data_IF_587167245865
#
_entry.id   IF_587167245865
#
_cell.length_a   1.000
_cell.length_b   1.000
_cell.length_c   1.000
_cell.angle_alpha   90.00
_cell.angle_beta   90.00
_cell.angle_gamma   90.00
#
_symmetry.space_group_name_H-M   'P 1'
#
loop_
_entity.id
_entity.type
_entity.pdbx_description
1 polymer ?
#
# COMPACT_ATOMS: atom_id res chain seq x y z
N UNK A 1 -28.05 -17.93 3.81
CA UNK A 1 -27.95 -16.87 2.74
C UNK A 1 -27.78 -15.35 3.57
N UNK A 2 -28.49 -14.75 4.22
CA UNK A 2 -28.31 -13.39 4.55
C UNK A 2 -27.15 -13.49 5.32
N UNK A 3 -26.55 -13.93 6.46
CA UNK A 3 -25.67 -13.96 7.24
C UNK A 3 -23.85 -13.86 6.27
N UNK A 4 -24.27 -14.63 5.16
CA UNK A 4 -23.33 -14.95 4.12
C UNK A 4 -23.26 -13.42 3.37
N UNK A 5 -24.17 -12.75 3.11
CA UNK A 5 -24.14 -11.71 2.35
C UNK A 5 -24.03 -10.17 3.43
N UNK A 6 -24.11 -10.58 4.48
CA UNK A 6 -24.47 -9.14 5.45
C UNK A 6 -22.63 -9.47 5.69
N UNK A 7 -21.76 -10.84 6.50
CA UNK A 7 -20.31 -11.05 6.20
C UNK A 7 -19.61 -10.62 4.62
N UNK A 8 -20.19 -10.08 3.73
CA UNK A 8 -19.57 -10.07 2.35
C UNK A 8 -19.78 -8.58 1.99
N UNK A 9 -20.91 -7.75 2.78
CA UNK A 9 -21.12 -6.55 2.46
C UNK A 9 -19.85 -5.64 3.28
N UNK A 10 -20.14 -6.35 4.98
CA UNK A 10 -18.96 -5.59 5.88
C UNK A 10 -17.69 -5.74 5.60
N UNK A 11 -17.51 -6.88 4.62
CA UNK A 11 -16.39 -7.20 4.15
C UNK A 11 -15.62 -5.94 3.17
N UNK A 12 -16.71 -5.99 2.14
CA UNK A 12 -16.74 -5.15 0.74
C UNK A 12 -16.74 -3.14 1.54
N UNK A 13 -17.05 -2.98 2.11
CA UNK A 13 -17.04 -1.28 3.37
C UNK A 13 -15.53 -1.55 4.33
N UNK A 14 -15.38 -2.10 4.80
CA UNK A 14 -13.88 -2.43 5.66
C UNK A 14 -12.91 -2.67 4.76
N UNK A 15 -12.48 -3.07 2.78
CA UNK A 15 -12.13 -3.44 2.07
C UNK A 15 -11.82 -2.07 1.38
N UNK A 16 -13.08 -1.36 1.09
CA UNK A 16 -12.57 -0.15 0.54
C UNK A 16 -12.73 1.10 1.45
N UNK A 17 -12.70 0.93 2.91
CA UNK A 17 -12.27 1.59 3.66
C UNK A 17 -10.83 1.74 3.77
N UNK A 18 -10.17 0.72 3.87
CA UNK A 18 -8.80 0.36 4.54
C UNK A 18 -7.85 0.67 2.79
N UNK A 19 -8.83 0.56 1.72
CA UNK A 19 -8.37 1.00 0.30
C UNK A 19 -7.75 2.90 0.23
N UNK A 20 -9.05 3.39 0.93
CA UNK A 20 -8.78 4.79 0.68
C UNK A 20 -7.87 5.23 2.00
N UNK A 21 -7.93 4.95 3.15
CA UNK A 21 -6.75 5.08 4.16
C UNK A 21 -5.58 5.02 4.23
N UNK A 22 -5.31 3.26 2.99
CA UNK A 22 -4.40 3.10 3.01
C UNK A 22 -3.36 4.31 1.55
N UNK A 23 -4.11 4.58 0.63
CA UNK A 23 -3.38 5.14 -0.32
C UNK A 23 -2.92 6.51 0.15
N UNK A 24 -3.54 7.22 1.20
CA UNK A 24 -3.34 8.47 1.48
C UNK A 24 -2.14 8.52 2.29
N UNK A 25 -2.11 7.45 3.71
CA UNK A 25 -0.86 7.14 3.89
C UNK A 25 0.39 6.81 2.90
N UNK A 26 0.48 5.92 1.80
CA UNK A 26 0.97 5.56 1.39
C UNK A 26 1.88 6.70 0.56
N UNK A 27 0.41 7.23 -0.30
CA UNK A 27 1.26 8.86 -0.99
C UNK A 27 1.86 9.73 -0.42
N UNK A 28 1.52 9.65 1.00
CA UNK A 28 1.96 10.93 2.10
C UNK A 28 3.46 10.86 1.71
N UNK A 29 3.93 9.37 2.54
CA UNK A 29 5.40 8.63 2.19
C UNK A 29 5.82 8.84 0.85
N UNK A 30 5.47 8.73 0.33
CA UNK A 30 5.84 8.22 -1.46
C UNK A 30 6.30 10.03 -1.98
N UNK A 31 5.46 11.25 -1.51
CA UNK A 31 6.16 12.64 -1.46
C UNK A 31 6.89 12.98 -0.31
N UNK A 32 7.10 12.69 0.48
CA UNK A 32 8.11 12.74 1.30
C UNK A 32 9.39 12.22 0.81
N UNK A 33 9.50 11.43 0.22
CA UNK A 33 10.53 10.08 0.08
C UNK A 33 10.76 10.81 -1.68
N UNK A 34 10.28 11.22 -2.34
CA UNK A 34 10.02 12.12 -3.74
C UNK A 34 10.76 13.71 -3.65
N UNK A 35 10.74 14.07 -2.20
CA UNK A 35 10.75 15.52 -2.24
C UNK A 35 11.99 16.34 -2.91
N UNK A 36 13.47 15.27 -2.98
CA UNK A 36 14.67 15.37 -3.95
C UNK A 36 14.96 15.12 -5.23
N UNK A 37 13.45 14.46 -5.40
CA UNK A 37 13.76 13.46 -7.16
C UNK A 37 12.92 13.62 -7.54
N UNK A 38 13.37 13.95 -9.24
CA UNK A 38 12.34 14.69 -10.09
C UNK A 38 11.81 13.64 -10.34
N UNK A 39 10.84 12.92 -9.76
CA UNK A 39 9.68 12.29 -10.73
C UNK A 39 8.08 12.54 -11.01
N UNK A 40 7.52 12.04 -11.98
CA UNK A 40 6.00 12.86 -12.38
C UNK A 40 5.24 12.36 -11.18
N UNK A 41 4.20 13.18 -11.31
CA UNK A 41 2.90 13.05 -10.28
C UNK A 41 2.24 11.82 -10.69
N UNK A 42 1.91 11.31 -12.15
CA UNK A 42 1.86 10.30 -12.25
C UNK A 42 2.41 8.75 -12.48
N UNK A 43 3.65 8.78 -12.04
CA UNK A 43 4.81 7.51 -10.93
C UNK A 43 4.23 7.62 -10.01
N UNK A 44 4.52 8.78 -9.16
CA UNK A 44 4.40 8.88 -7.67
C UNK A 44 2.88 8.09 -7.41
N UNK A 45 1.66 8.53 -8.18
CA UNK A 45 0.63 7.78 -7.70
C UNK A 45 0.23 5.79 -8.14
N UNK A 46 1.25 5.92 -9.43
CA UNK A 46 1.27 4.35 -9.66
C UNK A 46 2.38 3.77 -8.81
N UNK A 47 3.45 4.31 -8.06
CA UNK A 47 3.95 3.80 -7.24
C UNK A 47 3.33 3.71 -5.79
N UNK A 48 2.47 4.49 -5.75
CA UNK A 48 1.86 4.87 -3.79
C UNK A 48 0.40 3.15 -3.86
N UNK A 49 -0.25 3.66 -5.02
CA UNK A 49 -1.10 2.48 -5.49
C UNK A 49 -0.71 1.18 -5.78
N UNK A 50 0.59 0.41 -6.26
CA UNK A 50 1.28 -0.24 -5.87
C UNK A 50 1.40 -1.38 -4.67
N UNK A 51 1.73 0.21 -3.68
CA UNK A 51 2.30 -0.19 -2.33
C UNK A 51 0.81 -0.30 -1.38
N UNK A 52 -0.09 0.69 -1.47
CA UNK A 52 -1.49 0.53 -1.44
C UNK A 52 -1.83 -0.99 -1.46
N UNK A 53 -2.22 -1.65 -2.64
CA UNK A 53 -2.62 -2.82 -2.56
C UNK A 53 -1.85 -4.06 -1.99
N UNK A 54 -0.40 -3.87 -2.18
CA UNK A 54 0.45 -4.93 -0.78
C UNK A 54 -0.12 -4.73 0.43
N UNK A 55 -0.28 -3.23 1.10
CA UNK A 55 -0.76 -2.87 2.23
C UNK A 55 -1.66 -3.67 2.33
N UNK A 56 -3.24 -3.29 1.38
CA UNK A 56 -4.32 -3.61 1.84
C UNK A 56 -4.15 -5.59 2.10
N UNK A 57 -3.55 -6.09 0.67
CA UNK A 57 -4.03 -7.67 0.55
C UNK A 57 -3.30 -8.18 1.60
N UNK A 58 -2.21 -7.94 2.13
CA UNK A 58 -1.98 -7.82 3.30
C UNK A 58 -2.45 -8.36 4.95
N UNK A 59 -3.34 -7.34 5.07
CA UNK A 59 -4.13 -7.21 6.12
C UNK A 59 -5.81 -7.83 6.16
N UNK A 60 -5.80 -8.02 4.68
CA UNK A 60 -6.95 -8.69 4.52
C UNK A 60 -6.51 -10.43 4.77
N UNK A 61 -5.31 -10.72 4.26
CA UNK A 61 -4.82 -12.11 4.63
C UNK A 61 -4.84 -12.36 6.20
N UNK A 62 -4.31 -11.05 6.70
CA UNK A 62 -4.37 -11.38 8.24
C UNK A 62 -5.59 -11.58 8.86
N UNK A 63 -6.74 -11.05 8.38
CA UNK A 63 -8.42 -11.12 9.02
C UNK A 63 -9.27 -12.51 8.68
N UNK A 64 -8.61 -12.78 7.16
CA UNK A 64 -8.96 -13.88 7.01
C UNK A 64 -8.30 -15.19 7.54
N UNK A 65 -7.15 -14.99 8.21
CA UNK A 65 -6.61 -15.96 8.96
C UNK A 65 -6.51 -15.66 10.44
N UNK A 66 -8.13 -15.21 10.88
CA UNK A 66 -8.78 -15.18 12.27
C UNK A 66 -7.64 -13.91 13.30
N UNK A 67 -6.89 -13.54 12.24
CA UNK A 67 -5.97 -12.47 13.20
C UNK A 67 -5.09 -13.22 13.79
N UNK A 68 -4.63 -14.70 13.83
CA UNK A 68 -3.94 -15.23 14.87
C UNK A 68 -2.66 -14.68 15.36
N UNK A 69 -1.64 -13.54 14.10
CA UNK A 69 -0.57 -13.04 14.52
C UNK A 69 -1.06 -11.75 15.15
N UNK A 70 -0.27 -10.99 16.09
CA UNK A 70 -0.05 -9.95 16.36
C UNK A 70 -0.14 -8.95 15.66
N UNK A 71 -1.07 -7.90 14.93
CA UNK A 71 -1.16 -7.02 13.98
C UNK A 71 0.20 -5.88 13.56
N UNK A 72 1.11 -5.93 15.26
CA UNK A 72 2.19 -5.37 15.37
C UNK A 72 3.41 -5.84 14.76
N UNK A 73 3.26 -7.57 14.74
CA UNK A 73 4.21 -8.35 13.68
C UNK A 73 4.05 -7.82 11.86
N UNK A 74 2.74 -7.91 12.01
CA UNK A 74 2.41 -7.72 10.12
C UNK A 74 3.10 -6.33 9.94
N UNK A 75 2.24 -5.34 10.74
CA UNK A 75 2.96 -4.04 10.34
C UNK A 75 4.32 -3.86 9.85
N UNK A 76 5.02 -4.20 11.44
CA UNK A 76 6.24 -4.51 10.78
C UNK A 76 7.10 -4.95 10.15
N UNK A 77 6.98 -6.42 9.90
CA UNK A 77 7.53 -7.35 8.57
C UNK A 77 6.46 -6.60 7.20
N UNK A 78 5.81 -5.71 6.77
CA UNK A 78 5.48 -4.95 5.77
C UNK A 78 6.22 -4.01 5.81
N UNK A 79 6.10 -3.26 7.04
CA UNK A 79 7.45 -1.86 6.58
C UNK A 79 8.55 -2.20 6.34
N UNK A 80 9.30 -3.62 7.14
CA UNK A 80 10.83 -3.58 6.66
C UNK A 80 10.40 -3.87 4.89
N UNK A 81 9.57 -4.73 4.17
CA UNK A 81 9.47 -4.71 2.79
C UNK A 81 9.56 -2.99 1.96
N UNK A 82 8.14 -2.37 2.33
CA UNK A 82 7.91 -1.08 1.61
C UNK A 82 9.06 -0.05 2.37
N UNK A 83 9.61 0.35 3.37
CA UNK A 83 10.63 1.20 3.90
C UNK A 83 12.05 0.76 2.93
N UNK A 84 12.37 1.82 1.85
CA UNK A 84 13.28 1.61 1.25
C UNK A 84 13.46 0.66 -0.76
N UNK A 85 12.38 0.30 -0.26
CA UNK A 85 11.71 0.08 -1.29
C UNK A 85 11.23 0.96 -2.48
N UNK A 86 10.31 2.08 -1.51
CA UNK A 86 9.61 2.92 -2.35
C UNK A 86 10.53 4.02 -2.63
N UNK A 87 11.47 4.36 -2.50
CA UNK A 87 12.47 5.35 -2.36
C UNK A 87 13.32 4.79 -3.79
N UNK A 88 13.81 3.20 -3.88
CA UNK A 88 14.67 2.52 -5.18
C UNK A 88 13.40 2.73 -5.93
N UNK A 89 12.01 2.68 -6.02
CA UNK A 89 11.16 2.46 -7.15
C UNK A 89 11.33 4.23 -7.83
N UNK A 90 11.43 5.25 -7.13
CA UNK A 90 11.16 6.86 -7.16
C UNK A 90 12.85 7.11 -7.85
N UNK A 91 13.78 6.32 -7.67
CA UNK A 91 14.90 6.63 -8.24
C UNK A 91 14.81 6.04 -9.59
N UNK A 92 14.01 4.85 -9.90
CA UNK A 92 14.14 4.13 -11.17
C UNK A 92 13.00 4.79 -12.35
N UNK A 93 12.32 5.62 -11.31
CA UNK A 93 11.06 6.61 -12.06
C UNK A 93 11.57 8.24 -12.20
N UNK A 94 12.60 8.28 -11.75
CA UNK A 94 13.43 9.51 -12.13
C UNK A 94 13.38 10.06 -13.26
N UNK A 95 12.97 11.36 -13.97
CA UNK A 95 12.92 11.40 -15.38
C UNK A 95 14.26 11.39 -16.26
N UNK A 96 15.56 11.28 -15.32
CA UNK A 96 16.90 11.45 -15.74
C UNK A 96 17.55 10.11 -16.66
N UNK A 97 16.73 9.08 -16.57
CA UNK A 97 17.42 8.28 -17.03
C UNK A 97 16.57 7.64 -18.75
N UNK A 98 16.83 8.47 -19.46
CA UNK A 98 16.53 7.80 -20.80
C UNK A 98 17.15 5.97 -20.79
N UNK A 99 16.50 5.36 -21.65
CA UNK A 99 17.13 4.11 -21.90
C UNK A 99 18.10 4.46 -22.99
N UNK A 100 19.46 4.08 -23.05
CA UNK A 100 20.32 3.68 -24.02
C UNK A 100 20.50 2.74 -24.94
#
# INVERSE_FOLDING_TARGET
MVLNTFNSVERDILENHLYNESFTIIYEVVNELASDIDVNEKDKIYIANFYKIAFVGTIIEWIKNNMIEDPNIIINKLQKIITGDIHRALLKFRKNEEPN
#
